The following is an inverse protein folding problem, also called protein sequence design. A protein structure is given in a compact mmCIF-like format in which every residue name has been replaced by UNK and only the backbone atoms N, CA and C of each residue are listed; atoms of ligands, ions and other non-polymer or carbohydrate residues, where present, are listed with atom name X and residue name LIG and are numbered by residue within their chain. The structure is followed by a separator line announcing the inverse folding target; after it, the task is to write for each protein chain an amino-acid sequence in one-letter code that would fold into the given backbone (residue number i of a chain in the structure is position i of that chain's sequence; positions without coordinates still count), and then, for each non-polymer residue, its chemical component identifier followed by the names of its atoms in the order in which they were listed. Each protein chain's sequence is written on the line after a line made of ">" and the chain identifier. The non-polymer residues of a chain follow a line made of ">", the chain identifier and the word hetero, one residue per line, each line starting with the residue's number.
data_IF_129077781877
#
_entry.id   IF_129077781877
#
_cell.length_a   1.000
_cell.length_b   1.000
_cell.length_c   1.000
_cell.angle_alpha   90.00
_cell.angle_beta   90.00
_cell.angle_gamma   90.00
#
_symmetry.space_group_name_H-M   'P 1'
#
loop_
_entity.id
_entity.type
_entity.pdbx_description
1 polymer ?
#
# COMPACT_ATOMS: atom_id res chain seq x y z
N UNK A 1 9.57 -7.53 -19.58
CA UNK A 1 9.20 -6.36 -19.16
C UNK A 1 10.07 -5.74 -17.86
N UNK A 2 10.40 -4.61 -17.33
CA UNK A 2 10.64 -4.15 -16.69
C UNK A 2 9.55 -3.83 -15.17
N UNK A 3 10.09 -4.00 -13.77
CA UNK A 3 8.84 -4.12 -13.00
C UNK A 3 8.92 -2.44 -12.64
N UNK A 4 7.85 -1.93 -12.68
CA UNK A 4 6.62 -0.50 -12.42
C UNK A 4 7.67 0.62 -11.45
N UNK A 5 8.06 1.26 -11.84
CA UNK A 5 8.98 2.56 -10.56
C UNK A 5 8.35 3.22 -10.32
N UNK A 6 6.97 3.57 -10.65
CA UNK A 6 6.10 4.83 -10.17
C UNK A 6 5.06 3.95 -9.54
N UNK A 7 5.16 4.20 -8.15
CA UNK A 7 3.77 3.46 -7.48
C UNK A 7 2.89 4.34 -7.11
N UNK A 8 1.51 3.94 -7.54
CA UNK A 8 0.32 4.81 -7.57
C UNK A 8 -0.33 4.67 -6.44
N UNK A 9 -0.32 5.39 -5.55
CA UNK A 9 -1.10 5.83 -4.43
C UNK A 9 -2.78 6.31 -4.84
N UNK A 10 -3.24 6.92 -5.58
CA UNK A 10 -4.21 6.48 -6.02
C UNK A 10 -3.99 6.05 -7.55
N UNK A 11 -4.87 4.41 -7.66
CA UNK A 11 -4.51 3.84 -9.03
C UNK A 11 -5.17 4.74 -10.20
N UNK A 12 -4.12 4.52 -11.38
CA UNK A 12 -4.76 5.13 -12.54
C UNK A 12 -6.20 4.91 -13.50
N UNK A 13 -6.54 3.68 -12.93
CA UNK A 13 -8.01 3.10 -13.41
C UNK A 13 -9.21 3.90 -12.96
N UNK A 14 -8.96 4.67 -11.42
CA UNK A 14 -9.69 5.39 -11.18
C UNK A 14 -9.53 6.91 -10.88
N UNK A 15 -8.68 7.16 -11.79
CA UNK A 15 -7.81 8.79 -11.78
C UNK A 15 -8.69 9.14 -12.93
N UNK A 16 -8.53 8.10 -13.93
CA UNK A 16 -8.97 8.63 -15.47
C UNK A 16 -10.67 8.30 -15.94
N UNK A 17 -11.21 7.93 -14.48
CA UNK A 17 -13.18 8.38 -14.55
C UNK A 17 -13.08 9.72 -14.18
N UNK A 18 -12.10 10.57 -13.85
CA UNK A 18 -11.98 12.24 -13.76
C UNK A 18 -11.36 13.48 -15.27
N UNK A 19 -10.93 12.53 -16.27
CA UNK A 19 -10.61 12.76 -17.69
C UNK A 19 -12.05 13.52 -18.29
N UNK A 20 -11.66 14.76 -18.42
CA UNK A 20 -13.05 15.29 -19.35
C UNK A 20 -12.35 16.39 -20.40
N UNK A 21 -11.10 15.54 -20.98
CA UNK A 21 -10.78 16.56 -22.34
C UNK A 21 -10.17 15.53 -23.06
N UNK A 22 -10.49 15.98 -24.27
CA UNK A 22 -9.77 14.97 -26.05
C UNK A 22 -8.13 14.91 -25.48
N UNK A 23 -7.51 15.51 -24.50
CA UNK A 23 -6.08 15.08 -24.07
C UNK A 23 -5.90 14.23 -23.15
N UNK A 24 -6.61 13.58 -22.50
CA UNK A 24 -6.51 12.56 -21.62
C UNK A 24 -6.35 12.93 -20.37
N UNK A 25 -6.41 14.50 -19.98
CA UNK A 25 -6.01 15.20 -18.77
C UNK A 25 -7.30 15.56 -17.95
N UNK A 26 -7.13 15.62 -16.88
CA UNK A 26 -8.13 16.10 -15.48
C UNK A 26 -7.38 17.88 -14.96
N UNK A 27 -8.46 18.62 -14.24
CA UNK A 27 -7.93 19.80 -13.71
C UNK A 27 -7.38 19.36 -12.49
N UNK A 28 -6.22 19.96 -12.19
CA UNK A 28 -5.17 19.84 -11.13
C UNK A 28 -4.77 20.72 -10.22
N UNK A 29 -5.20 21.31 -8.80
CA UNK A 29 -4.94 22.31 -8.22
C UNK A 29 -4.24 21.80 -6.98
N UNK A 30 -3.32 22.95 -6.72
CA UNK A 30 -2.15 22.81 -5.93
C UNK A 30 -1.48 24.17 -5.76
N UNK A 31 -0.70 24.10 -3.89
CA UNK A 31 -0.50 25.35 -3.63
C UNK A 31 1.32 25.51 -3.72
N UNK A 32 1.68 26.28 -4.51
CA UNK A 32 3.44 26.12 -3.82
C UNK A 32 3.68 27.92 -3.63
N UNK A 33 4.43 28.03 -2.51
CA UNK A 33 4.82 29.03 -1.93
C UNK A 33 3.67 30.29 -1.95
N UNK A 34 2.55 29.66 -1.31
CA UNK A 34 2.07 30.86 -1.21
C UNK A 34 0.62 31.34 -2.40
N UNK A 35 0.98 30.28 -3.31
CA UNK A 35 0.27 31.00 -4.85
C UNK A 35 -0.56 29.12 -5.10
N UNK A 36 -1.67 29.63 -5.43
CA UNK A 36 -2.80 28.92 -6.04
C UNK A 36 -2.75 28.21 -7.70
N UNK A 37 -2.07 27.25 -7.79
CA UNK A 37 -1.55 26.98 -9.05
C UNK A 37 -2.80 26.02 -9.82
N UNK A 38 -3.36 26.15 -11.03
CA UNK A 38 -4.18 25.23 -11.79
C UNK A 38 -3.42 24.83 -13.37
N UNK A 39 -3.83 24.04 -13.20
CA UNK A 39 -2.96 22.81 -14.31
C UNK A 39 -3.85 21.50 -14.30
N UNK A 40 -3.47 21.45 -16.15
CA UNK A 40 -3.95 20.08 -16.65
C UNK A 40 -2.80 19.18 -16.48
N UNK A 41 -3.41 17.86 -15.91
CA UNK A 41 -2.03 16.55 -15.56
C UNK A 41 -2.99 15.20 -15.93
N UNK A 42 -1.97 14.29 -16.01
CA UNK A 42 -2.74 12.86 -16.91
C UNK A 42 -2.99 12.08 -15.31
N UNK A 43 -3.82 10.66 -15.44
CA UNK A 43 -4.00 10.32 -14.42
C UNK A 43 -2.11 9.74 -14.20
N UNK A 44 -1.54 9.29 -15.35
CA UNK A 44 0.06 8.42 -15.66
C UNK A 44 1.16 9.09 -14.35
N UNK A 45 0.95 10.70 -14.27
CA UNK A 45 1.78 11.87 -14.42
C UNK A 45 1.34 12.33 -12.99
N UNK A 46 0.51 12.13 -11.77
CA UNK A 46 -0.21 11.88 -10.74
C UNK A 46 -0.24 10.76 -9.56
N UNK A 47 -0.19 11.69 -8.07
CA UNK A 47 -0.76 10.78 -7.56
C UNK A 47 -0.05 9.01 -7.34
N UNK A 48 1.33 9.08 -7.51
CA UNK A 48 2.35 8.35 -7.02
C UNK A 48 3.51 8.76 -6.63
N UNK A 49 4.22 7.96 -6.34
CA UNK A 49 5.84 7.85 -5.79
C UNK A 49 6.46 6.87 -6.24
N UNK A 50 7.91 7.29 -6.62
CA UNK A 50 8.57 6.07 -7.08
C UNK A 50 8.97 5.47 -6.19
N UNK A 51 9.19 4.07 -5.98
CA UNK A 51 9.33 2.99 -5.40
C UNK A 51 9.05 3.18 -3.50
N UNK A 52 7.47 3.75 -3.57
CA UNK A 52 7.02 4.08 -2.56
C UNK A 52 6.31 2.70 -1.71
N UNK A 53 6.30 1.35 -2.30
CA UNK A 53 5.88 0.20 -1.76
C UNK A 53 7.55 -0.65 -1.61
N UNK A 54 8.56 -0.46 -2.65
CA UNK A 54 9.53 -1.01 -2.61
C UNK A 54 9.72 -1.65 -1.09
N UNK A 55 10.25 -3.40 -1.40
CA UNK A 55 10.85 -3.79 -0.19
C UNK A 55 12.02 -3.66 0.01
N UNK A 56 12.76 -3.46 1.08
CA UNK A 56 14.01 -3.40 1.40
C UNK A 56 15.06 -4.15 1.72
N UNK A 57 16.37 -4.72 1.43
CA UNK A 57 17.02 -5.73 1.53
C UNK A 57 16.59 -6.86 1.11
N UNK A 58 15.48 -6.99 0.75
CA UNK A 58 14.88 -8.33 -0.44
C UNK A 58 15.48 -7.88 -1.66
N UNK A 59 15.50 -10.01 -2.54
CA UNK A 59 15.89 -10.27 -3.80
C UNK A 59 14.97 -9.11 -4.51
N UNK A 60 15.96 -8.93 -6.10
CA UNK A 60 15.13 -7.78 -6.99
C UNK A 60 13.81 -8.11 -6.99
N UNK A 61 13.74 -9.22 -7.72
CA UNK A 61 12.23 -10.25 -7.54
C UNK A 61 11.19 -9.81 -6.74
N UNK A 62 11.56 -9.56 -5.19
CA UNK A 62 10.72 -9.83 -4.12
C UNK A 62 10.56 -7.94 -3.70
N UNK A 63 11.05 -7.26 -4.55
CA UNK A 63 11.05 -5.68 -4.25
C UNK A 63 9.62 -5.08 -4.45
N UNK A 64 9.43 -5.66 -5.81
CA UNK A 64 7.57 -5.58 -5.58
C UNK A 64 6.61 -5.86 -5.52
N UNK A 65 6.63 -6.92 -4.24
CA UNK A 65 5.62 -7.59 -3.89
C UNK A 65 4.42 -7.29 -3.74
N UNK A 66 4.52 -5.70 -2.96
CA UNK A 66 3.36 -5.40 -2.15
C UNK A 66 2.82 -4.36 -3.44
N UNK A 67 3.44 -3.99 -4.30
CA UNK A 67 2.94 -3.15 -5.61
C UNK A 67 1.71 -4.14 -6.46
N UNK A 68 1.93 -5.66 -6.79
CA UNK A 68 1.96 -6.79 -7.04
C UNK A 68 0.78 -7.16 -6.15
N UNK A 69 0.61 -7.05 -5.12
CA UNK A 69 -0.26 -7.53 -4.44
C UNK A 69 -1.79 -6.16 -4.83
N UNK A 70 -1.52 -4.98 -4.13
CA UNK A 70 -2.36 -4.13 -4.83
C UNK A 70 -3.13 -4.39 -5.70
N UNK A 71 -1.86 -4.38 -7.38
CA UNK A 71 -2.52 -4.65 -8.48
C UNK A 71 -3.50 -5.75 -8.85
N UNK A 72 -3.07 -7.23 -8.09
CA UNK A 72 -3.99 -8.01 -8.67
C UNK A 72 -5.44 -8.38 -7.85
N UNK A 73 -4.96 -7.75 -6.50
CA UNK A 73 -5.87 -8.15 -5.68
C UNK A 73 -6.80 -7.31 -4.98
N UNK A 74 -6.70 -5.99 -5.17
CA UNK A 74 -7.46 -4.43 -5.19
C UNK A 74 -8.08 -4.35 -6.25
N UNK A 75 -6.78 -3.55 -7.35
CA UNK A 75 -7.08 -1.71 -7.97
C UNK A 75 -7.63 -3.11 -9.30
N UNK A 76 -7.37 -4.57 -9.91
CA UNK A 76 -8.23 -4.93 -11.34
C UNK A 76 -9.11 -5.43 -10.72
N UNK A 77 -9.73 -6.16 -9.55
CA UNK A 77 -11.11 -6.28 -9.57
C UNK A 77 -11.78 -5.38 -8.99
N UNK A 78 -11.67 -4.13 -8.04
CA UNK A 78 -12.26 -2.72 -7.94
C UNK A 78 -12.22 -2.09 -9.37
N UNK A 79 -11.47 -1.59 -10.68
CA UNK A 79 -11.49 -1.76 -11.78
C UNK A 79 -12.60 -2.11 -12.55
N UNK A 80 -12.97 -3.57 -12.27
CA UNK A 80 -14.14 -4.31 -13.06
C UNK A 80 -15.46 -3.79 -12.01
N UNK A 81 -15.76 -4.21 -10.84
CA UNK A 81 -16.63 -3.12 -10.40
C UNK A 81 -16.95 -1.92 -10.90
N UNK A 82 -16.10 -0.79 -10.78
CA UNK A 82 -16.46 0.65 -10.95
C UNK A 82 -17.00 0.39 -12.22
N UNK A 83 -16.50 0.10 -13.14
CA UNK A 83 -17.07 -0.12 -14.79
C UNK A 83 -18.23 -0.17 -14.33
N UNK A 84 -19.11 -1.51 -14.28
CA UNK A 84 -20.32 -2.01 -13.84
C UNK A 84 -21.20 -0.78 -13.41
N UNK A 85 -20.54 -0.13 -12.00
CA UNK A 85 -21.29 0.91 -11.54
C UNK A 85 -21.59 2.42 -12.46
N UNK A 86 -20.53 2.45 -13.31
CA UNK A 86 -20.61 3.59 -14.20
C UNK A 86 -21.44 3.47 -15.25
N UNK A 87 -21.52 2.48 -15.78
CA UNK A 87 -22.58 2.08 -17.52
C UNK A 87 -23.85 1.53 -16.56
N UNK A 88 -24.53 0.65 -15.44
CA UNK A 88 -25.29 0.29 -15.34
C UNK A 88 -25.90 0.42 -14.10
N UNK A 89 -25.59 1.57 -13.22
CA UNK A 89 -25.42 1.32 -11.42
C UNK A 89 -25.09 0.58 -10.41
N UNK A 90 -25.63 0.50 -10.01
CA UNK A 90 -25.35 -0.94 -8.55
C UNK A 90 -26.77 -1.79 -9.04
N UNK A 91 -27.42 -1.73 -9.78
CA UNK A 91 -28.51 -3.23 -9.82
C UNK A 91 -27.62 -4.12 -10.15
N UNK A 92 -26.73 -4.47 -10.82
CA UNK A 92 -26.34 -5.58 -11.90
C UNK A 92 -25.11 -6.07 -11.10
N UNK A 93 -24.42 -5.20 -9.68
CA UNK A 93 -23.28 -5.75 -8.92
C UNK A 93 -23.63 -7.03 -8.30
N UNK A 94 -22.53 -7.92 -8.22
CA UNK A 94 -22.52 -9.11 -7.56
C UNK A 94 -22.32 -8.67 -6.29
N UNK A 95 -22.32 -9.57 -5.27
CA UNK A 95 -21.47 -9.83 -4.08
C UNK A 95 -20.30 -9.14 -3.79
N UNK A 96 -19.82 -10.29 -5.14
CA UNK A 96 -18.72 -9.86 -5.25
C UNK A 96 -17.46 -8.53 -5.55
N UNK A 97 -18.52 -8.36 -6.59
CA UNK A 97 -18.26 -6.79 -7.02
C UNK A 97 -18.11 -5.88 -6.14
N UNK A 98 -19.00 -6.00 -4.94
CA UNK A 98 -18.99 -4.70 -4.26
C UNK A 98 -18.22 -5.00 -3.39
N UNK A 99 -18.23 -6.20 -2.51
CA UNK A 99 -16.99 -6.14 -1.90
C UNK A 99 -15.46 -5.88 -2.20
N UNK A 100 -15.36 -6.60 -3.55
CA UNK A 100 -13.72 -5.31 -3.92
C UNK A 100 -14.38 -4.10 -4.47
N UNK A 101 -14.98 -3.16 -4.06
CA UNK A 101 -14.98 -2.21 -4.62
C UNK A 101 -14.98 -1.56 -2.83
N UNK A 102 -15.57 -1.95 -2.20
CA UNK A 102 -15.17 -1.55 -0.75
C UNK A 102 -14.11 -1.67 0.03
N UNK A 103 -12.92 -2.99 -0.47
CA UNK A 103 -12.06 -3.34 -0.22
C UNK A 103 -10.89 -2.62 -0.99
N UNK A 104 -11.27 -2.11 -2.12
CA UNK A 104 -11.01 -0.20 -2.65
C UNK A 104 -10.74 0.88 -2.08
N UNK A 105 -11.86 1.10 -1.71
CA UNK A 105 -12.25 2.07 -0.83
C UNK A 105 -11.55 2.73 0.06
N UNK A 106 -11.73 1.23 1.14
CA UNK A 106 -10.55 1.28 2.30
C UNK A 106 -9.14 1.13 2.05
N UNK A 107 -8.72 0.62 1.06
CA UNK A 107 -7.19 0.64 0.66
C UNK A 107 -6.55 1.41 0.56
N UNK A 108 -7.36 2.91 -0.28
CA UNK A 108 -6.78 4.64 -0.23
C UNK A 108 -6.53 4.96 1.30
N UNK A 109 -7.21 4.86 2.00
CA UNK A 109 -6.85 5.34 3.56
C UNK A 109 -5.61 4.61 3.66
N UNK A 110 -4.67 4.02 3.57
CA UNK A 110 -3.63 2.79 3.99
C UNK A 110 -2.06 3.51 2.58
N UNK A 111 -2.67 3.86 1.17
CA UNK A 111 -1.65 4.04 0.82
C UNK A 111 -0.86 5.45 0.79
N UNK A 112 -1.38 6.82 1.24
CA UNK A 112 -1.01 7.82 0.96
C UNK A 112 0.56 7.78 1.51
N UNK A 113 1.47 8.67 1.21
CA UNK A 113 3.08 8.42 1.22
C UNK A 113 3.07 8.94 2.60
N UNK A 114 2.73 9.60 3.41
CA UNK A 114 2.44 9.89 4.50
C UNK A 114 2.21 9.00 5.50
N UNK A 115 0.82 8.13 4.84
CA UNK A 115 0.97 7.01 5.74
C UNK A 115 2.24 5.58 5.75
N UNK A 116 2.51 5.19 4.67
CA UNK A 116 3.63 4.66 4.20
C UNK A 116 4.98 4.98 4.96
N UNK A 117 5.35 6.10 4.97
CA UNK A 117 6.21 6.67 5.61
C UNK A 117 6.32 6.24 7.16
N UNK A 118 5.39 7.04 7.82
CA UNK A 118 4.89 6.50 9.13
C UNK A 118 5.07 5.06 9.66
N UNK A 119 4.28 4.16 8.76
CA UNK A 119 4.42 3.07 8.93
C UNK A 119 5.67 1.72 8.62
N UNK A 120 6.61 2.76 7.83
CA UNK A 120 8.00 2.06 7.87
C UNK A 120 8.62 2.37 9.33
N UNK A 121 8.69 3.73 9.74
CA UNK A 121 9.01 4.12 10.83
C UNK A 121 8.26 3.70 12.38
N UNK A 122 7.37 3.13 12.81
CA UNK A 122 7.13 2.64 13.46
C UNK A 122 6.98 1.30 13.28
N UNK A 123 7.06 0.77 12.32
CA UNK A 123 7.41 -0.68 11.90
C UNK A 123 8.61 -1.06 12.40
N UNK A 124 9.54 -0.65 12.18
CA UNK A 124 10.76 -0.62 12.73
C UNK A 124 11.45 -0.65 14.26
N UNK A 125 10.91 0.82 14.72
CA UNK A 125 10.41 1.22 16.07
C UNK A 125 9.82 -0.28 16.74
N UNK A 126 8.95 -0.89 16.16
CA UNK A 126 8.40 -2.07 17.29
C UNK A 126 8.88 -3.29 17.51
N UNK A 127 9.62 -3.55 15.91
CA UNK A 127 10.22 -4.70 15.76
C UNK A 127 11.39 -4.77 16.72
N UNK A 128 12.20 -3.76 16.56
CA UNK A 128 13.73 -3.14 17.77
C UNK A 128 13.40 -3.91 18.87
N UNK A 129 12.29 -2.58 19.07
CA UNK A 129 11.54 -3.08 20.89
C UNK A 129 10.72 -3.98 21.06
N UNK A 130 10.61 -5.32 20.30
CA UNK A 130 10.14 -6.42 20.35
C UNK A 130 11.26 -7.35 20.45
N UNK A 131 12.46 -7.28 19.66
CA UNK A 131 13.54 -7.67 19.90
C UNK A 131 14.35 -7.64 21.56
N UNK A 132 14.31 -6.50 21.89
CA UNK A 132 14.89 -5.87 23.00
C UNK A 132 14.06 -7.02 24.10
N UNK A 133 12.79 -6.48 23.88
CA UNK A 133 11.70 -7.59 25.28
C UNK A 133 12.42 -9.00 25.34
N UNK A 134 13.05 -9.56 24.23
CA UNK A 134 12.93 -11.02 23.58
C UNK A 134 14.24 -11.05 24.13
N UNK A 135 15.19 -10.21 24.92
CA UNK A 135 17.16 -10.50 24.85
C UNK A 135 17.01 -11.65 26.28
N UNK A 136 16.55 -12.35 27.03
CA UNK A 136 16.56 -13.01 27.63
C UNK A 136 16.50 -14.52 27.33
N UNK A 137 15.42 -14.33 26.31
CA UNK A 137 14.98 -16.07 25.21
C UNK A 137 16.03 -16.12 24.61
N UNK A 138 16.22 -15.14 24.04
CA UNK A 138 17.81 -15.52 23.41
C UNK A 138 19.05 -15.31 24.32
N UNK A 139 19.53 -14.94 25.20
CA UNK A 139 20.54 -15.51 26.22
C UNK A 139 20.80 -17.04 26.15
N UNK A 140 19.60 -17.53 26.49
CA UNK A 140 19.64 -18.90 26.73
C UNK A 140 19.88 -19.82 25.60
N UNK A 141 19.30 -19.50 24.34
CA UNK A 141 19.67 -19.77 23.24
C UNK A 141 20.67 -19.66 22.38
N UNK A 142 21.72 -19.05 22.25
CA UNK A 142 22.55 -17.78 21.77
C UNK A 142 23.24 -18.95 21.67
N UNK A 143 24.70 -19.47 20.58
CA UNK A 143 25.69 -20.22 20.60
C UNK A 143 26.56 -19.33 21.14
N UNK A 144 28.06 -19.67 20.62
CA UNK A 144 28.63 -19.23 21.72
C UNK A 144 29.66 -18.06 20.52
N UNK A 145 29.32 -18.47 18.84
CA UNK A 145 29.98 -17.42 17.77
C UNK A 145 28.90 -16.44 17.48
N UNK A 146 27.20 -16.58 18.32
CA UNK A 146 26.38 -15.26 17.75
C UNK A 146 26.57 -14.17 18.36
N UNK A 147 26.40 -12.98 17.54
CA UNK A 147 26.32 -11.87 18.35
C UNK A 147 25.53 -11.24 19.57
N UNK A 148 25.92 -10.24 20.44
CA UNK A 148 25.98 -9.85 21.93
C UNK A 148 24.73 -10.42 22.17
N UNK A 149 23.41 -9.36 21.41
CA UNK A 149 22.09 -8.87 21.44
C UNK A 149 21.43 -9.61 20.01
N UNK A 150 20.23 -9.94 20.75
CA UNK A 150 19.30 -10.63 20.08
C UNK A 150 19.02 -9.42 18.40
N UNK A 151 18.97 -8.24 19.25
CA UNK A 151 19.08 -7.09 17.53
C UNK A 151 19.68 -7.63 16.87
N UNK A 152 21.43 -7.59 16.90
CA UNK A 152 22.27 -7.41 16.37
C UNK A 152 21.98 -8.77 15.25
N UNK A 153 22.25 -9.94 16.21
CA UNK A 153 21.83 -10.89 15.64
C UNK A 153 20.70 -10.96 14.52
N UNK A 154 19.73 -10.22 14.65
CA UNK A 154 18.72 -10.00 13.56
C UNK A 154 19.03 -9.04 12.44
N UNK A 155 19.66 -8.12 12.63
CA UNK A 155 19.97 -7.05 11.99
C UNK A 155 21.29 -7.92 10.98
N UNK A 156 21.75 -8.81 11.18
CA UNK A 156 23.11 -9.44 10.66
C UNK A 156 22.31 -10.83 9.61
N UNK A 157 21.26 -11.31 10.18
CA UNK A 157 20.49 -12.74 9.72
C UNK A 157 19.82 -12.48 8.86
N UNK A 158 18.57 -11.62 9.84
CA UNK A 158 17.18 -10.69 9.09
C UNK A 158 16.95 -9.42 8.71
N UNK A 159 18.03 -9.02 8.36
CA UNK A 159 17.80 -7.97 7.97
C UNK A 159 16.78 -6.78 7.24
N UNK A 160 15.91 -7.73 6.61
CA UNK A 160 15.00 -7.84 5.19
C UNK A 160 13.34 -7.76 6.48
N UNK A 161 13.46 -8.64 7.48
CA UNK A 161 12.29 -8.59 8.47
C UNK A 161 12.15 -7.15 9.07
N UNK A 162 13.16 -6.97 9.90
CA UNK A 162 13.39 -5.14 10.54
C UNK A 162 12.87 -4.42 9.60
N UNK A 163 13.45 -4.46 8.58
CA UNK A 163 13.10 -2.97 7.45
C UNK A 163 12.18 -2.82 6.78
N UNK A 164 11.41 -4.16 6.70
CA UNK A 164 10.02 -4.34 6.04
C UNK A 164 8.48 -4.32 6.92
N UNK A 165 9.12 -4.76 8.58
CA UNK A 165 8.15 -5.28 9.28
C UNK A 165 6.84 -4.66 9.12
N UNK A 166 6.89 -3.25 9.20
CA UNK A 166 5.59 -2.02 9.18
C UNK A 166 4.83 -2.46 8.00
N UNK A 167 5.49 -2.71 6.65
CA UNK A 167 4.77 -2.09 5.16
C UNK A 167 4.45 -3.89 4.97
N UNK A 168 4.95 -4.76 5.38
CA UNK A 168 4.35 -6.09 4.76
C UNK A 168 2.90 -6.27 5.71
N UNK A 169 2.89 -5.74 6.59
CA UNK A 169 1.40 -5.64 7.30
C UNK A 169 0.40 -5.03 6.48
N UNK A 170 0.31 -4.14 5.55
CA UNK A 170 -0.49 -3.12 4.46
C UNK A 170 -1.70 -4.26 4.45
N UNK A 171 -1.17 -5.56 3.44
CA UNK A 171 -2.04 -6.77 3.11
C UNK A 171 -3.49 -6.56 3.87
N UNK A 172 -2.85 -6.77 5.14
CA UNK A 172 -3.66 -7.75 6.03
C UNK A 172 -4.76 -6.46 6.99
N UNK A 173 -4.02 -5.54 6.97
CA UNK A 173 -5.14 -4.06 7.03
C UNK A 173 -5.68 -3.96 5.88
N UNK A 174 -5.29 -4.01 4.66
CA UNK A 174 -6.05 -3.30 3.93
C UNK A 174 -7.35 -4.60 3.44
N UNK A 175 -6.79 -6.10 3.83
CA UNK A 175 -7.82 -7.13 3.39
C UNK A 175 -8.52 -7.54 4.59
N UNK A 176 -8.74 -6.54 5.62
CA UNK A 176 -9.57 -7.27 7.15
C UNK A 176 -10.93 -7.56 6.63
N UNK A 177 -11.48 -8.87 6.53
CA UNK A 177 -12.45 -9.45 6.94
C UNK A 177 -13.83 -8.60 7.55
N UNK A 178 -13.22 -8.58 8.88
CA UNK A 178 -14.44 -7.73 9.58
C UNK A 178 -14.78 -6.35 9.40
N UNK A 179 -13.66 -5.40 9.25
CA UNK A 179 -13.97 -4.27 8.63
C UNK A 179 -14.55 -4.09 7.68
N UNK A 180 -14.32 -4.87 6.54
CA UNK A 180 -15.22 -5.20 5.57
C UNK A 180 -16.24 -5.21 5.45
N UNK A 181 -16.41 -6.41 5.78
CA UNK A 181 -18.06 -7.02 6.33
C UNK A 181 -19.05 -5.85 7.03
N UNK A 182 -18.49 -4.69 7.50
CA UNK A 182 -18.89 -4.06 8.61
C UNK A 182 -19.10 -3.21 7.40
N UNK A 183 -18.74 -2.63 6.80
CA UNK A 183 -18.47 -1.37 6.01
C UNK A 183 -19.72 -1.96 4.61
N UNK A 184 -19.32 -3.31 4.45
CA UNK A 184 -20.55 -3.85 3.08
C UNK A 184 -21.81 -3.58 3.71
N UNK A 185 -21.94 -4.31 5.29
CA UNK A 185 -22.92 -3.94 5.48
C UNK A 185 -23.97 -2.64 5.91
N UNK A 186 -22.97 -1.70 6.11
CA UNK A 186 -23.70 -0.27 6.52
C UNK A 186 -24.67 0.14 6.11
N UNK A 187 -26.26 0.74 6.32
CA UNK A 187 -27.51 1.08 5.08
C UNK A 187 -26.58 2.81 5.04
N UNK A 188 -26.87 3.07 3.34
CA UNK A 188 -26.68 4.46 3.46
C UNK A 188 -27.77 4.94 2.82
#
# INVERSE_FOLDING_TARGET
>A
MSDPKKHHYIPQFYLSKWISDENEKFQYHYWIENRFISSRISAKNTAFEYYLYSLENVPKEQKQAIEKFLNNNIDTPAAIAMNEILSDGIINLTEEMYFNWAKFLISLRYRGPRFIKKVRLEGIEAMEKILVESQEEYESLKGPDDPPTFLDFSNETYPDRISNFGISTLSDWMCNSKVLNEICNMHW
#
